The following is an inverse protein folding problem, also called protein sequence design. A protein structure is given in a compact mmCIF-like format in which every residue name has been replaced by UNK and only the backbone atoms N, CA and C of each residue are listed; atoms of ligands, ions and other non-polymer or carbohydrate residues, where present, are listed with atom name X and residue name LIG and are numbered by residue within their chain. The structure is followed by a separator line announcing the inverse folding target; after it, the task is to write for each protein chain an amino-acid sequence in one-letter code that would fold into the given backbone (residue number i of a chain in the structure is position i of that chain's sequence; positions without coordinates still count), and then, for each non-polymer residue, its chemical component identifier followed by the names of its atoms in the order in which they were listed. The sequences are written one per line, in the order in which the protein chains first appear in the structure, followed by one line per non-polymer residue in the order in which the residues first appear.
data_IF_088450443773
#
_entry.id   IF_088450443773
#
_cell.length_a   1.000
_cell.length_b   1.000
_cell.length_c   1.000
_cell.angle_alpha   90.00
_cell.angle_beta   90.00
_cell.angle_gamma   90.00
#
_symmetry.space_group_name_H-M   'P 1'
#
loop_
_entity.id
_entity.type
_entity.pdbx_description
1 polymer ?
#
# COMPACT_ATOMS: atom_id res chain seq x y z
N UNK A 1 9.55 7.78 -15.11
CA UNK A 1 8.42 6.88 -14.50
C UNK A 1 7.62 8.13 -13.97
N UNK A 2 6.63 7.60 -14.81
CA UNK A 2 4.98 8.75 -14.38
C UNK A 2 4.11 8.24 -13.30
N UNK A 3 3.27 9.31 -12.67
CA UNK A 3 2.97 8.21 -11.55
C UNK A 3 1.74 7.30 -11.65
N UNK A 4 1.46 6.86 -12.57
CA UNK A 4 0.48 6.07 -12.94
C UNK A 4 1.67 4.69 -12.99
N UNK A 5 2.60 4.95 -13.91
CA UNK A 5 3.25 3.37 -14.24
C UNK A 5 3.85 3.31 -13.43
N UNK A 6 4.27 4.31 -12.01
CA UNK A 6 4.89 3.62 -10.83
C UNK A 6 4.18 3.22 -9.90
N UNK A 7 2.64 3.55 -9.76
CA UNK A 7 1.78 3.01 -8.97
C UNK A 7 1.82 1.70 -9.14
N UNK A 8 1.71 1.29 -10.80
CA UNK A 8 1.06 -0.31 -10.96
C UNK A 8 2.68 -0.80 -10.83
N UNK A 9 3.73 -0.53 -10.80
CA UNK A 9 5.29 -0.65 -10.70
C UNK A 9 5.39 -1.28 -8.90
N UNK A 10 4.86 -0.51 -8.48
CA UNK A 10 4.99 -0.89 -7.23
C UNK A 10 4.34 -1.79 -6.42
N UNK A 11 3.22 -1.56 -7.57
CA UNK A 11 2.63 -2.77 -7.12
C UNK A 11 2.55 -4.01 -7.44
N UNK A 12 3.41 -4.74 -8.72
CA UNK A 12 4.00 -5.88 -8.97
C UNK A 12 5.04 -5.96 -8.10
N UNK A 13 5.83 -4.92 -8.32
CA UNK A 13 7.10 -5.25 -7.16
C UNK A 13 7.00 -6.20 -5.63
N UNK A 14 5.97 -5.05 -4.85
CA UNK A 14 4.97 -6.19 -3.98
C UNK A 14 4.64 -7.14 -4.27
N UNK A 15 3.82 -7.52 -5.24
CA UNK A 15 3.53 -8.71 -5.35
C UNK A 15 4.28 -9.89 -5.55
N UNK A 16 4.90 -9.59 -6.91
CA UNK A 16 6.50 -10.24 -6.68
C UNK A 16 7.06 -11.05 -5.92
N UNK A 17 7.14 -9.76 -4.76
CA UNK A 17 7.89 -10.05 -3.09
C UNK A 17 7.19 -11.19 -2.42
N UNK A 18 5.68 -11.07 -2.69
CA UNK A 18 4.59 -11.63 -1.62
C UNK A 18 3.94 -12.85 -2.28
N UNK A 19 4.36 -13.15 -3.34
CA UNK A 19 4.35 -14.19 -4.20
C UNK A 19 4.85 -15.77 -3.48
N UNK A 20 4.31 -16.86 -3.47
CA UNK A 20 2.82 -17.50 -4.07
C UNK A 20 1.69 -16.97 -3.56
N UNK A 21 1.79 -16.59 -2.09
CA UNK A 21 0.49 -16.40 -1.33
C UNK A 21 0.02 -15.23 -1.55
N UNK A 22 0.17 -14.08 -1.87
CA UNK A 22 -0.44 -12.75 -2.54
C UNK A 22 -0.63 -12.73 -3.82
N UNK A 23 -1.59 -12.39 -4.18
CA UNK A 23 -2.33 -12.61 -5.71
C UNK A 23 -3.22 -11.16 -5.99
N UNK A 24 -3.51 -10.99 -7.13
CA UNK A 24 -4.38 -9.72 -7.45
C UNK A 24 -5.39 -10.49 -7.11
N UNK A 25 -6.47 -9.89 -6.98
CA UNK A 25 -7.79 -10.31 -6.96
C UNK A 25 -8.59 -10.77 -8.22
N UNK A 26 -9.04 -11.45 -8.47
CA UNK A 26 -9.74 -11.31 -9.86
C UNK A 26 -10.65 -10.04 -9.76
N UNK A 27 -10.81 -9.81 -11.37
CA UNK A 27 -11.66 -8.65 -11.73
C UNK A 27 -11.99 -8.78 -12.87
N UNK A 28 -13.53 -8.69 -13.13
CA UNK A 28 -14.55 -8.74 -14.29
C UNK A 28 -14.49 -7.53 -15.12
N UNK A 29 -14.24 -7.82 -15.81
CA UNK A 29 -14.09 -6.39 -16.91
C UNK A 29 -13.14 -4.73 -16.37
N UNK A 30 -11.58 -5.13 -15.95
CA UNK A 30 -11.03 -4.44 -15.44
C UNK A 30 -10.95 -3.20 -14.96
N UNK A 31 -12.56 -3.82 -14.19
CA UNK A 31 -13.19 -2.64 -13.00
C UNK A 31 -12.23 -2.50 -11.47
N UNK A 32 -11.97 -1.16 -11.16
CA UNK A 32 -11.56 -0.89 -10.39
C UNK A 32 -11.50 -1.38 -8.93
N UNK A 33 -10.66 -2.54 -8.35
CA UNK A 33 -10.50 -3.44 -7.20
C UNK A 33 -10.48 -2.51 -5.84
N UNK A 34 -10.73 -2.62 -4.74
CA UNK A 34 -11.36 -2.30 -3.54
C UNK A 34 -9.92 -2.43 -3.01
N UNK A 35 -9.06 -3.36 -3.50
CA UNK A 35 -7.68 -3.66 -2.82
C UNK A 35 -7.08 -3.79 -4.21
N UNK A 36 -5.67 -3.73 -3.94
CA UNK A 36 -4.41 -4.62 -4.81
C UNK A 36 -3.61 -6.13 -4.54
N UNK A 37 -4.30 -6.34 -3.45
CA UNK A 37 -3.61 -8.13 -3.10
C UNK A 37 -4.46 -8.69 -2.34
N UNK A 38 -4.71 -9.83 -2.46
CA UNK A 38 -5.39 -10.87 -1.69
C UNK A 38 -5.03 -12.14 -1.08
N UNK A 39 -4.95 -12.54 -0.26
CA UNK A 39 -4.46 -13.86 0.34
C UNK A 39 -5.41 -15.01 0.74
N UNK A 40 -5.49 -15.89 0.43
CA UNK A 40 -6.60 -16.88 1.55
C UNK A 40 -5.54 -17.71 2.76
N UNK A 41 -5.85 -17.35 4.39
CA UNK A 41 -5.22 -17.43 5.30
C UNK A 41 -6.55 -18.28 6.27
N UNK A 42 -6.35 -19.97 7.10
CA UNK A 42 -7.68 -20.08 8.12
C UNK A 42 -8.91 -19.66 7.53
N UNK A 43 -9.18 -20.06 6.03
CA UNK A 43 -10.46 -19.36 5.99
C UNK A 43 -11.26 -18.07 5.37
N UNK A 44 -10.36 -17.18 5.97
CA UNK A 44 -10.12 -15.67 5.90
C UNK A 44 -9.40 -15.46 4.38
N UNK A 45 -9.75 -14.15 4.06
CA UNK A 45 -9.43 -13.64 2.56
C UNK A 45 -8.91 -12.40 3.29
N UNK A 46 -7.74 -12.26 3.29
CA UNK A 46 -7.07 -11.28 3.63
C UNK A 46 -6.61 -10.47 3.06
N UNK A 47 -6.41 -8.93 2.97
CA UNK A 47 -6.80 -7.73 1.65
C UNK A 47 -5.82 -6.49 1.96
N UNK A 48 -5.25 -6.29 1.37
CA UNK A 48 -4.05 -5.19 1.48
C UNK A 48 -4.05 -4.29 0.18
N UNK A 49 -3.77 -3.17 0.56
CA UNK A 49 -3.99 -2.00 -0.47
C UNK A 49 -2.18 -1.28 -0.19
N UNK A 50 -2.18 -1.02 -1.15
CA UNK A 50 -0.59 -0.36 -1.91
C UNK A 50 -0.78 0.78 -2.27
N UNK A 51 0.13 2.03 -1.32
CA UNK A 51 0.35 3.08 -1.79
C UNK A 51 1.54 3.24 -2.04
N UNK A 52 1.84 4.61 -2.83
CA UNK A 52 3.34 4.93 -2.88
C UNK A 52 3.13 6.28 -3.14
N UNK A 53 4.64 7.12 -3.16
CA UNK A 53 4.82 8.15 -3.42
C UNK A 53 6.21 8.42 -3.22
N UNK A 54 7.08 9.54 -4.45
CA UNK A 54 8.23 9.51 -4.92
C UNK A 54 8.74 10.87 -4.47
N UNK A 55 10.14 11.35 -4.49
CA UNK A 55 10.51 12.31 -4.17
C UNK A 55 10.83 12.93 -5.52
N UNK A 56 11.00 12.03 -6.60
CA UNK A 56 11.25 12.40 -8.14
C UNK A 56 10.76 12.04 -8.60
N UNK A 57 9.84 13.30 -9.52
CA UNK A 57 8.63 12.99 -10.50
C UNK A 57 9.35 13.57 -12.24
N UNK A 58 8.95 13.17 -12.91
CA UNK A 58 8.80 13.59 -14.05
C UNK A 58 9.15 15.13 -15.00
N UNK A 59 8.82 15.75 -13.71
CA UNK A 59 9.21 17.53 -13.73
C UNK A 59 9.89 17.81 -12.76
N UNK A 60 11.09 16.77 -12.40
CA UNK A 60 11.80 17.11 -11.06
C UNK A 60 11.58 16.80 -9.83
N UNK A 61 12.01 17.02 -8.45
CA UNK A 61 12.51 16.91 -6.94
C UNK A 61 11.21 17.35 -6.64
N UNK A 62 9.89 17.11 -5.87
CA UNK A 62 9.37 17.59 -5.09
C UNK A 62 9.70 18.00 -4.12
N UNK A 63 9.58 18.88 -3.73
CA UNK A 63 10.08 19.45 -1.94
C UNK A 63 8.68 19.61 -1.00
N UNK A 64 7.52 19.35 -1.14
CA UNK A 64 6.19 19.34 -0.17
C UNK A 64 6.53 17.86 -0.13
N UNK A 65 6.02 17.50 1.53
CA UNK A 65 6.07 16.47 1.97
C UNK A 65 5.02 15.67 1.69
N UNK A 66 5.59 14.21 1.40
CA UNK A 66 4.74 13.27 0.77
C UNK A 66 3.13 12.74 1.39
N UNK A 67 2.38 12.87 0.90
CA UNK A 67 1.37 12.22 1.14
C UNK A 67 0.68 10.83 0.28
N UNK A 68 0.13 10.09 1.34
CA UNK A 68 -0.13 8.77 0.67
C UNK A 68 -2.24 8.66 0.69
N UNK A 69 -2.83 8.53 -0.16
CA UNK A 69 -4.27 8.33 -0.08
C UNK A 69 -4.65 7.45 0.41
N UNK A 70 -5.69 7.51 1.66
CA UNK A 70 -6.46 6.69 2.69
C UNK A 70 -8.02 6.94 2.63
N UNK A 71 -7.94 7.75 1.69
CA UNK A 71 -9.62 7.60 1.31
C UNK A 71 -10.69 6.50 1.24
N UNK A 72 -11.63 6.28 2.19
CA UNK A 72 -12.64 5.21 1.85
C UNK A 72 -12.93 5.48 1.08
N UNK A 73 -13.14 3.95 -0.19
CA UNK A 73 -13.45 3.83 -1.42
C UNK A 73 -14.93 3.29 -1.71
N UNK A 74 -15.75 4.04 -2.70
CA UNK A 74 -17.46 3.64 -2.51
C UNK A 74 -17.46 1.88 -3.56
N UNK A 75 -17.57 1.19 -3.25
CA UNK A 75 -18.34 -0.14 -4.04
C UNK A 75 -19.40 -0.01 -4.84
N UNK A 76 -19.01 0.28 -5.80
CA UNK A 76 -19.73 0.47 -7.36
C UNK A 76 -20.97 -0.98 -7.03
N UNK A 77 -20.99 -1.86 -6.86
CA UNK A 77 -21.78 -2.98 -6.78
C UNK A 77 -22.45 -3.47 -5.25
N UNK A 78 -22.27 -2.39 -4.35
CA UNK A 78 -22.83 -2.07 -3.28
C UNK A 78 -23.35 -0.79 -3.03
N UNK A 79 -23.69 -0.33 -3.91
CA UNK A 79 -23.98 1.74 -3.73
C UNK A 79 -24.68 1.69 -2.08
N UNK A 80 -25.83 0.86 -1.63
CA UNK A 80 -26.25 1.19 -0.58
C UNK A 80 -25.53 1.58 0.81
N UNK A 81 -24.19 0.57 0.41
CA UNK A 81 -23.22 0.86 1.34
C UNK A 81 -22.43 2.00 1.29
N UNK A 82 -21.71 2.84 2.54
CA UNK A 82 -21.47 3.82 2.62
C UNK A 82 -19.99 3.51 2.59
N UNK A 83 -18.87 4.27 1.54
CA UNK A 83 -17.49 4.22 1.33
C UNK A 83 -16.73 3.53 2.73
N UNK A 84 -16.40 2.90 2.60
CA UNK A 84 -14.93 2.56 3.91
C UNK A 84 -13.47 1.86 2.62
N UNK A 85 -12.90 1.92 4.00
CA UNK A 85 -11.56 0.76 3.52
C UNK A 85 -11.85 -0.59 3.84
N UNK A 86 -11.41 -1.69 2.76
CA UNK A 86 -11.72 -2.63 2.54
C UNK A 86 -11.08 -3.24 2.49
N UNK A 87 -9.43 -2.74 2.86
CA UNK A 87 -8.42 -3.78 3.11
C UNK A 87 -7.90 -3.77 4.19
N UNK A 88 -7.66 -4.80 4.70
CA UNK A 88 -6.85 -5.36 6.32
C UNK A 88 -5.84 -4.53 6.73
N UNK A 89 -4.91 -4.59 5.71
CA UNK A 89 -3.23 -3.87 6.30
C UNK A 89 -3.34 -2.69 4.45
N UNK A 90 -2.40 -1.55 4.62
CA UNK A 90 -1.52 -0.72 4.08
C UNK A 90 -0.41 -0.86 4.18
N UNK A 91 -0.10 -0.83 2.56
CA UNK A 91 1.46 -1.21 2.55
C UNK A 91 1.75 0.33 1.55
N UNK A 92 2.66 0.90 2.25
CA UNK A 92 3.19 2.32 1.82
C UNK A 92 4.60 2.44 1.58
N UNK A 93 4.42 2.93 0.24
CA UNK A 93 6.37 2.76 0.09
C UNK A 93 6.68 4.43 -0.71
N UNK A 94 7.75 4.70 -0.02
CA UNK A 94 8.56 5.84 -0.28
C UNK A 94 9.81 5.78 -0.94
N UNK A 95 9.53 6.57 -1.71
CA UNK A 95 10.89 6.57 -2.96
C UNK A 95 11.61 8.00 -2.50
N UNK A 96 12.84 8.07 -1.56
CA UNK A 96 13.46 9.36 -1.03
C UNK A 96 14.35 9.61 -2.10
N UNK A 97 15.06 9.16 -3.14
CA UNK A 97 16.18 9.35 -3.72
C UNK A 97 15.69 10.26 -4.89
N UNK A 98 16.40 11.33 -5.01
CA UNK A 98 16.91 12.43 -6.14
C UNK A 98 17.55 12.36 -7.13
N UNK A 99 17.72 13.12 -8.13
CA UNK A 99 18.40 13.19 -9.26
C UNK A 99 19.23 11.87 -10.46
N UNK A 100 19.81 11.63 -10.24
CA UNK A 100 20.03 10.75 -11.64
C UNK A 100 20.30 8.98 -11.02
N UNK A 101 20.87 9.54 -9.79
CA UNK A 101 20.65 8.04 -9.12
C UNK A 101 19.52 7.46 -8.67
N UNK A 102 18.31 8.35 -9.13
CA UNK A 102 17.10 8.22 -8.80
C UNK A 102 16.45 6.81 -9.58
N UNK A 103 16.05 5.43 -9.35
CA UNK A 103 15.86 4.55 -10.02
C UNK A 103 14.41 3.85 -9.75
N UNK A 104 13.14 4.03 -9.96
CA UNK A 104 12.16 3.91 -9.30
C UNK A 104 11.91 1.95 -9.77
N UNK A 105 12.48 1.14 -10.19
CA UNK A 105 12.82 -0.22 -10.73
C UNK A 105 13.78 -0.43 -9.53
N UNK A 106 14.43 0.07 -8.49
CA UNK A 106 15.55 -0.74 -7.89
C UNK A 106 14.74 -0.65 -6.21
N UNK A 107 14.08 -2.33 -6.27
CA UNK A 107 13.63 -2.33 -4.83
C UNK A 107 14.40 -1.63 -3.69
N UNK A 108 15.77 -1.89 -3.30
CA UNK A 108 16.75 -1.23 -2.67
C UNK A 108 16.28 0.08 -2.52
N UNK A 109 15.90 1.15 -3.15
CA UNK A 109 15.84 2.37 -3.09
C UNK A 109 14.24 2.86 -2.34
N UNK A 110 13.80 1.96 -1.86
CA UNK A 110 12.32 1.77 -1.58
C UNK A 110 12.05 1.96 -0.01
N UNK A 111 11.47 2.33 0.72
CA UNK A 111 11.08 2.23 2.17
C UNK A 111 9.81 2.47 2.09
N UNK A 112 9.67 1.00 2.95
CA UNK A 112 8.27 0.23 3.10
C UNK A 112 7.70 0.87 4.63
N UNK A 113 6.14 1.16 4.63
CA UNK A 113 5.80 1.12 6.08
C UNK A 113 4.69 0.31 6.02
N UNK A 114 4.48 -0.29 7.22
CA UNK A 114 2.98 -1.16 7.39
C UNK A 114 2.22 -0.81 8.19
N UNK A 115 1.09 -0.48 7.62
CA UNK A 115 -0.28 -0.19 8.96
C UNK A 115 -1.86 -1.28 8.52
N UNK A 116 -2.13 -1.46 9.72
CA UNK A 116 -3.74 -2.22 9.96
C UNK A 116 -4.26 -1.14 9.70
N UNK A 117 -5.63 -1.57 8.84
CA UNK A 117 -6.43 -0.38 8.34
C UNK A 117 -6.90 0.43 9.58
N UNK A 118 -7.19 -0.02 10.64
CA UNK A 118 -7.67 0.15 12.44
C UNK A 118 -7.36 1.01 12.33
N UNK A 119 -5.80 1.22 12.72
CA UNK A 119 -4.75 2.54 12.55
C UNK A 119 -4.83 3.39 12.15
N UNK A 120 -5.41 3.27 11.04
CA UNK A 120 -5.16 4.69 10.55
C UNK A 120 -6.11 5.63 10.76
N UNK A 121 -6.06 6.91 10.57
CA UNK A 121 -7.10 8.14 10.92
C UNK A 121 -8.41 8.01 10.26
N UNK A 122 -9.34 7.73 11.33
CA UNK A 122 -10.94 7.21 10.78
C UNK A 122 -11.33 8.54 9.34
N UNK A 123 -11.22 9.82 9.81
CA UNK A 123 -11.44 11.00 9.45
C UNK A 123 -10.77 11.53 8.43
N UNK A 124 -9.36 11.56 7.86
CA UNK A 124 -8.77 11.70 7.04
C UNK A 124 -8.53 10.79 6.07
N UNK A 125 -8.22 11.96 4.75
CA UNK A 125 -8.34 11.27 3.47
C UNK A 125 -7.14 11.04 2.98
N UNK A 126 -5.93 11.28 3.75
CA UNK A 126 -4.21 11.44 3.49
C UNK A 126 -3.67 10.86 4.78
N UNK A 127 -2.50 10.71 4.72
CA UNK A 127 -1.50 10.53 5.74
C UNK A 127 -0.32 10.94 5.35
N UNK A 128 0.32 11.56 6.19
CA UNK A 128 2.00 12.51 5.81
C UNK A 128 3.03 11.21 6.32
N UNK A 129 4.25 11.14 5.58
CA UNK A 129 5.17 10.56 6.15
C UNK A 129 5.80 10.59 7.55
N UNK A 130 5.85 11.88 8.07
CA UNK A 130 5.44 11.91 9.34
C UNK A 130 4.77 11.25 10.15
N UNK A 131 3.72 11.31 9.76
CA UNK A 131 2.70 10.30 10.72
C UNK A 131 2.87 8.67 10.28
N UNK A 132 3.21 8.42 9.10
CA UNK A 132 3.63 6.75 9.10
C UNK A 132 5.23 6.74 9.90
N UNK A 133 6.08 7.44 9.57
CA UNK A 133 7.06 7.09 11.31
C UNK A 133 6.90 7.06 12.33
N UNK A 134 5.71 7.46 13.02
CA UNK A 134 4.93 7.74 14.33
C UNK A 134 4.31 6.15 14.93
N UNK A 135 3.16 6.06 13.53
CA UNK A 135 2.11 5.15 13.57
C UNK A 135 2.39 3.70 12.74
N UNK A 136 3.19 3.28 11.88
CA UNK A 136 3.60 2.09 11.00
C UNK A 136 4.85 1.68 11.43
N UNK A 137 4.49 0.30 11.08
CA UNK A 137 5.69 -0.20 10.94
C UNK A 137 7.15 -0.06 10.08
N UNK A 138 8.27 0.73 9.84
CA UNK A 138 8.74 1.23 8.62
C UNK A 138 10.07 0.03 8.46
N UNK A 139 10.44 -0.71 7.26
CA UNK A 139 10.74 -1.96 6.74
C UNK A 139 11.61 -1.60 5.48
N UNK A 140 12.69 -2.16 5.19
CA UNK A 140 13.33 -2.57 3.99
C UNK A 140 12.63 -3.92 3.02
N UNK A 141 12.43 -3.82 1.76
CA UNK A 141 11.91 -4.71 1.00
C UNK A 141 12.13 -6.14 1.39
N UNK A 142 13.07 -6.33 1.74
CA UNK A 142 13.52 -8.08 2.18
C UNK A 142 12.27 -7.95 3.62
N UNK A 143 12.44 -7.29 4.00
CA UNK A 143 12.08 -7.42 5.67
C UNK A 143 9.97 -7.65 5.46
N UNK A 144 9.79 -6.82 4.08
CA UNK A 144 8.06 -6.70 3.92
C UNK A 144 6.95 -7.61 4.34
N UNK A 145 7.76 -9.41 3.90
CA UNK A 145 6.96 -10.35 4.01
C UNK A 145 6.43 -10.41 5.47
N UNK A 146 7.68 -10.62 6.25
CA UNK A 146 7.45 -10.89 7.57
C UNK A 146 6.52 -10.13 8.09
N UNK A 147 6.88 -8.22 8.27
CA UNK A 147 6.09 -7.76 8.67
C UNK A 147 4.85 -7.21 8.91
N UNK A 148 4.26 -7.87 7.66
CA UNK A 148 3.06 -7.95 7.10
C UNK A 148 2.61 -8.67 8.00
N UNK A 149 2.79 -10.05 8.05
CA UNK A 149 2.44 -11.76 8.63
C UNK A 149 2.07 -11.03 9.92
N UNK A 150 3.43 -10.52 10.41
CA UNK A 150 3.39 -10.35 11.97
C UNK A 150 1.87 -9.01 12.78
N UNK A 151 1.84 -7.83 11.24
CA UNK A 151 0.48 -7.44 11.26
C UNK A 151 -0.49 -7.72 11.43
N UNK A 152 -0.69 -8.64 10.37
CA UNK A 152 -2.36 -9.24 10.21
C UNK A 152 -2.52 -10.14 11.24
N UNK A 153 -1.45 -10.95 12.03
CA UNK A 153 -1.73 -12.23 12.84
C UNK A 153 -1.93 -11.32 13.99
N UNK A 154 -1.85 -9.92 14.65
CA UNK A 154 -2.35 -9.40 15.69
C UNK A 154 -3.52 -8.77 15.96
N UNK A 155 -3.86 -8.57 14.40
CA UNK A 155 -5.50 -8.34 14.31
C UNK A 155 -6.23 -9.28 14.11
N UNK A 156 -5.90 -10.96 14.02
CA UNK A 156 -6.50 -11.95 14.34
C UNK A 156 -6.89 -12.60 16.02
N UNK A 157 -5.73 -11.96 16.76
CA UNK A 157 -5.97 -12.48 18.12
C UNK A 157 -6.27 -11.43 19.15
N UNK A 158 -7.21 -10.14 18.69
CA UNK A 158 -7.41 -8.88 18.97
C UNK A 158 -9.23 -8.94 18.76
N UNK A 159 -9.77 -10.13 17.88
CA UNK A 159 -10.82 -10.17 17.78
C UNK A 159 -11.52 -11.56 18.46
#
# INVERSE_FOLDING_TARGET
MNNVLRGEYVENMVAALLAPHWVQPWKSNHEWSLWDLERKRGGRTEKLEIKQSARMQPWGPVRSPPRFDIAPKRDFNRLDEPPCRRADAYVFAWHAEVGDAADHRDPAQWVFFVAATRSLPPDQKTVSLGWLRRNATQVGFDQLPAVLDAALTQMTRRR
#
